data_IF_189705856207
#
_entry.id   IF_189705856207
#
_cell.length_a   1.000
_cell.length_b   1.000
_cell.length_c   1.000
_cell.angle_alpha   90.00
_cell.angle_beta   90.00
_cell.angle_gamma   90.00
#
_symmetry.space_group_name_H-M   'P 1'
#
loop_
_entity.id
_entity.type
_entity.pdbx_description
1 polymer ?
#
# COMPACT_ATOMS: atom_id res chain seq x y z
N UNK A 1 4.84 2.14 -0.73
CA UNK A 1 5.61 1.01 -1.67
C UNK A 1 4.01 0.26 -2.33
N UNK A 2 3.06 -0.52 -1.60
CA UNK A 2 2.49 -1.63 -2.18
C UNK A 2 1.52 -0.13 -2.25
N UNK A 3 1.18 0.88 -2.09
CA UNK A 3 0.44 1.53 -2.70
C UNK A 3 0.92 2.01 -4.21
N UNK A 4 1.88 2.78 -4.41
CA UNK A 4 2.19 2.78 -5.78
C UNK A 4 1.89 2.08 -7.05
N UNK A 5 2.50 0.50 -5.94
CA UNK A 5 2.97 -0.74 -7.32
C UNK A 5 1.19 -0.98 -7.73
N UNK A 6 0.48 -0.68 -6.39
CA UNK A 6 -1.57 -0.65 -6.64
C UNK A 6 -1.55 0.24 -7.38
N UNK A 7 -1.16 1.55 -7.46
CA UNK A 7 -1.95 2.67 -8.70
C UNK A 7 -1.56 1.78 -10.14
N UNK A 8 -0.47 1.66 -9.99
CA UNK A 8 -0.24 1.17 -11.21
C UNK A 8 -0.97 -0.22 -11.69
N UNK A 9 -0.76 -1.03 -11.35
CA UNK A 9 -1.52 -2.70 -11.31
C UNK A 9 -2.75 -2.64 -11.97
N UNK A 10 -3.78 -1.53 -11.02
CA UNK A 10 -5.04 -0.64 -11.36
C UNK A 10 -5.04 0.20 -12.77
N UNK A 11 -3.71 0.60 -13.34
CA UNK A 11 -4.23 0.74 -14.86
C UNK A 11 -4.44 -0.09 -15.96
N UNK A 12 -3.15 -1.50 -15.51
CA UNK A 12 -3.30 -3.03 -16.31
C UNK A 12 -5.16 -3.31 -16.35
N UNK A 13 -5.71 -3.15 -15.29
CA UNK A 13 -7.09 -3.57 -15.21
C UNK A 13 -8.29 -2.59 -15.42
N UNK A 14 -7.94 -1.29 -15.84
CA UNK A 14 -8.58 -0.07 -15.87
C UNK A 14 -9.85 0.14 -14.57
N UNK A 15 -9.31 -0.63 -13.68
CA UNK A 15 -9.99 0.09 -12.42
C UNK A 15 -9.64 1.42 -11.64
N UNK A 16 -10.67 2.10 -11.30
CA UNK A 16 -10.06 3.23 -10.05
C UNK A 16 -9.81 2.87 -8.77
N UNK A 17 -9.12 3.39 -7.79
CA UNK A 17 -9.40 2.72 -6.45
C UNK A 17 -10.48 3.21 -5.27
N UNK A 18 -11.55 4.20 -6.23
CA UNK A 18 -12.90 4.18 -5.58
C UNK A 18 -13.80 3.16 -5.70
N UNK A 19 -13.42 2.04 -6.61
CA UNK A 19 -14.64 0.89 -7.11
C UNK A 19 -13.54 -0.46 -6.68
N UNK A 20 -12.50 -0.67 -6.26
CA UNK A 20 -12.00 -1.39 -5.68
C UNK A 20 -12.52 -2.20 -4.17
N UNK A 21 -12.93 -3.33 -4.01
CA UNK A 21 -12.87 -4.09 -2.94
C UNK A 21 -11.12 -4.31 -2.34
N UNK A 22 -10.46 -4.00 -1.23
CA UNK A 22 -9.31 -4.36 -0.85
C UNK A 22 -10.07 -5.33 0.37
N UNK A 23 -8.75 -6.23 0.03
CA UNK A 23 -8.88 -6.96 1.27
C UNK A 23 -7.32 -7.38 1.97
N UNK A 24 -7.27 -7.08 3.22
CA UNK A 24 -5.45 -6.38 3.97
C UNK A 24 -5.83 -7.67 5.03
N UNK A 25 -4.68 -9.12 5.03
CA UNK A 25 -4.18 -9.11 5.98
C UNK A 25 -3.09 -9.33 7.04
N UNK A 26 -3.50 -8.85 8.19
CA UNK A 26 -2.37 -8.14 9.11
C UNK A 26 -2.23 -7.26 9.65
N UNK A 27 -2.84 -7.04 10.94
CA UNK A 27 -3.22 -5.63 11.76
C UNK A 27 -2.17 -5.51 12.26
N UNK A 28 -1.07 -5.48 12.22
CA UNK A 28 0.13 -4.83 12.65
C UNK A 28 0.53 -3.02 11.86
N UNK A 29 1.88 -2.33 12.08
CA UNK A 29 2.36 -1.41 11.88
C UNK A 29 1.63 -1.27 10.29
N UNK A 30 2.42 -1.97 10.07
CA UNK A 30 2.69 -2.29 8.20
C UNK A 30 1.20 -2.09 7.72
N UNK A 31 0.58 -2.84 8.22
CA UNK A 31 -1.23 -2.93 7.38
C UNK A 31 -2.13 -2.05 8.22
N UNK A 32 -1.87 -1.52 9.33
CA UNK A 32 -2.76 -0.22 9.56
C UNK A 32 -2.01 1.10 8.48
N UNK A 33 -0.72 1.32 8.46
CA UNK A 33 -0.70 2.42 7.66
C UNK A 33 -0.49 2.40 6.13
N UNK A 34 -0.48 1.17 5.59
CA UNK A 34 -1.17 0.73 4.05
C UNK A 34 -2.06 1.35 4.28
N UNK A 35 -3.25 0.84 4.75
CA UNK A 35 -5.10 1.27 4.79
C UNK A 35 -5.17 2.18 5.10
N UNK A 36 -4.65 3.31 6.16
CA UNK A 36 -4.60 4.60 6.21
C UNK A 36 -4.40 5.28 5.14
N UNK A 37 -3.20 4.81 4.23
CA UNK A 37 -2.56 5.77 2.71
C UNK A 37 -3.79 5.39 1.85
N UNK A 38 -4.42 4.15 1.57
CA UNK A 38 -5.07 3.82 0.48
C UNK A 38 -6.14 4.44 0.75
N UNK A 39 -7.26 4.92 2.04
CA UNK A 39 -8.03 5.36 2.33
C UNK A 39 -7.82 7.08 1.67
N UNK A 40 -6.47 7.28 1.91
CA UNK A 40 -6.39 8.58 1.29
C UNK A 40 -6.34 8.76 -0.01
N UNK A 41 -6.40 7.65 -0.56
CA UNK A 41 -5.85 7.47 -2.08
C UNK A 41 -7.19 7.20 -3.07
N UNK A 42 -8.58 7.36 -1.36
CA UNK A 42 -9.71 7.26 -2.28
C UNK A 42 -10.61 5.48 -2.04
N UNK A 43 -9.54 4.63 -1.47
CA UNK A 43 -10.29 3.89 -1.49
C UNK A 43 -11.40 3.30 -0.29
N UNK A 44 -12.40 2.79 -0.93
CA UNK A 44 -13.86 3.39 0.53
C UNK A 44 -13.98 1.36 0.93
N UNK A 45 -14.08 0.25 -0.03
CA UNK A 45 -14.37 -0.75 0.32
C UNK A 45 -12.91 -1.33 1.24
N UNK A 46 -12.62 -1.62 2.32
CA UNK A 46 -11.58 -2.00 2.88
C UNK A 46 -11.87 -3.12 4.03
N UNK A 47 -11.71 -3.90 3.99
CA UNK A 47 -11.67 -5.25 5.13
C UNK A 47 -10.81 -5.33 5.35
N UNK A 48 -10.40 -4.99 7.16
CA UNK A 48 -8.88 -5.76 7.37
C UNK A 48 -8.98 -6.74 8.17
N UNK A 49 -8.13 -7.76 8.15
CA UNK A 49 -8.01 -9.20 9.17
C UNK A 49 -7.02 -9.01 10.06
N UNK A 50 -6.87 -9.77 11.04
CA UNK A 50 -5.93 -10.06 11.90
C UNK A 50 -6.37 -12.13 12.40
N UNK A 51 -5.23 -12.62 13.35
CA UNK A 51 -5.91 -14.04 14.11
C UNK A 51 -6.94 -13.87 14.38
N UNK A 52 -7.87 -12.91 14.31
CA UNK A 52 -8.97 -13.99 14.48
C UNK A 52 -10.16 -13.41 14.28
N UNK A 53 -9.79 -13.24 12.51
CA UNK A 53 -10.72 -12.83 11.38
C UNK A 53 -10.90 -11.47 11.01
N UNK A 54 -11.95 -10.90 10.19
CA UNK A 54 -12.01 -9.78 10.16
C UNK A 54 -12.20 -8.90 11.52
N UNK A 55 -12.20 -7.33 11.22
CA UNK A 55 -12.20 -6.51 12.08
C UNK A 55 -13.35 -5.24 11.43
N UNK A 56 -14.58 -5.23 12.35
CA UNK A 56 -15.10 -4.16 12.35
C UNK A 56 -15.78 -3.13 13.83
N UNK A 57 -16.05 -2.52 13.92
CA UNK A 57 -16.67 -1.44 14.82
C UNK A 57 -17.30 -2.38 15.73
N UNK A 58 -16.96 -2.34 17.02
CA UNK A 58 -17.34 -2.82 18.19
C UNK A 58 -17.48 -4.71 18.46
N UNK A 59 -15.98 -5.15 17.56
CA UNK A 59 -16.06 -6.35 17.36
C UNK A 59 -14.97 -6.77 18.99
N UNK A 60 -15.91 -7.85 19.54
CA UNK A 60 -15.73 -8.00 20.98
C UNK A 60 -14.58 -8.68 21.57
N UNK A 61 -13.82 -9.42 20.31
CA UNK A 61 -12.05 -9.65 21.11
C UNK A 61 -11.38 -9.44 19.68
N UNK A 62 -9.75 -9.31 20.43
CA UNK A 62 -8.83 -9.46 19.82
C UNK A 62 -8.48 -7.73 19.04
N UNK A 63 -9.39 -6.57 19.83
CA UNK A 63 -9.36 -5.52 19.31
C UNK A 63 -8.28 -4.46 20.57
N UNK A 64 -7.93 -3.19 20.13
CA UNK A 64 -6.80 -2.35 20.55
C UNK A 64 -6.96 -0.81 19.75
N UNK A 65 -6.76 -0.12 20.63
CA UNK A 65 -7.01 1.59 20.16
C UNK A 65 -6.74 1.73 18.43
N UNK A 66 -5.77 1.31 17.84
CA UNK A 66 -5.06 1.48 16.89
C UNK A 66 -6.22 0.47 15.79
N UNK A 67 -6.78 -0.78 16.52
CA UNK A 67 -8.16 -0.95 15.56
C UNK A 67 -8.93 -0.62 15.81
N UNK A 68 -9.40 -0.14 17.08
CA UNK A 68 -10.81 0.46 16.97
C UNK A 68 -10.80 1.65 15.78
N UNK A 69 -9.65 2.36 16.22
CA UNK A 69 -9.83 3.61 14.67
C UNK A 69 -9.86 2.99 13.34
N UNK A 70 -9.42 1.84 12.92
CA UNK A 70 -9.24 1.67 11.69
C UNK A 70 -10.53 1.19 11.28
N UNK A 71 -11.23 -0.05 12.34
CA UNK A 71 -12.54 0.00 12.29
C UNK A 71 -13.76 0.86 12.38
N UNK A 72 -13.60 2.45 12.17
CA UNK A 72 -14.47 3.44 12.39
C UNK A 72 -14.62 3.32 10.51
N UNK A 73 -13.60 3.45 9.89
CA UNK A 73 -13.57 4.08 8.15
C UNK A 73 -13.56 2.61 7.48
N UNK A 74 -13.01 1.30 7.94
CA UNK A 74 -12.57 0.17 7.46
C UNK A 74 -14.36 -0.99 7.23
N UNK A 75 -14.86 -1.51 6.67
CA UNK A 75 -15.45 -2.91 6.69
C UNK A 75 -16.66 -1.75 7.08
N UNK A 76 -17.40 -1.45 6.66
CA UNK A 76 -18.76 -0.23 7.35
C UNK A 76 -19.89 -1.43 7.48
N UNK A 77 -20.11 -2.60 6.40
CA UNK A 77 -20.80 -3.33 6.41
C UNK A 77 -21.05 -3.97 7.59
N UNK A 78 -19.70 -4.34 8.41
CA UNK A 78 -19.22 -5.29 9.65
C UNK A 78 -19.49 -6.73 9.55
N UNK A 79 -18.82 -7.02 7.90
CA UNK A 79 -18.29 -8.07 7.67
C UNK A 79 -17.52 -8.98 8.77
N UNK A 80 -18.06 -10.02 9.60
CA UNK A 80 -17.95 -10.83 10.38
C UNK A 80 -17.32 -12.27 9.53
N UNK A 81 -16.44 -13.03 10.34
CA UNK A 81 -15.73 -14.31 9.67
C UNK A 81 -14.02 -14.06 9.59
N UNK A 82 -13.78 -15.39 9.14
CA UNK A 82 -12.42 -15.69 8.68
C UNK A 82 -11.84 -14.64 7.46
N UNK A 83 -10.60 -14.72 7.56
CA UNK A 83 -10.17 -14.50 5.75
C UNK A 83 -10.65 -15.04 4.84
N UNK A 84 -10.85 -15.97 4.67
CA UNK A 84 -11.25 -17.11 3.96
C UNK A 84 -13.40 -16.51 3.30
N UNK A 85 -13.80 -16.08 4.11
CA UNK A 85 -14.56 -15.87 4.27
C UNK A 85 -14.81 -14.26 3.46
N UNK A 86 -14.25 -13.61 3.61
CA UNK A 86 -14.70 -11.86 3.40
C UNK A 86 -13.81 -11.57 1.97
N UNK A 87 -12.82 -12.53 2.10
CA UNK A 87 -12.02 -12.31 0.44
C UNK A 87 -12.85 -12.46 -0.96
N UNK A 88 -13.75 -13.13 -0.62
CA UNK A 88 -14.80 -13.18 -1.59
C UNK A 88 -15.04 -12.21 -2.71
N UNK A 89 -14.70 -11.90 -3.68
CA UNK A 89 -15.21 -10.84 -4.85
C UNK A 89 -14.12 -9.44 -4.46
N UNK A 90 -13.11 -9.99 -3.91
CA UNK A 90 -11.96 -8.45 -3.72
C UNK A 90 -11.34 -8.84 -4.37
N UNK A 91 -10.84 -7.60 -5.36
CA UNK A 91 -10.15 -7.18 -6.03
C UNK A 91 -8.65 -7.20 -5.86
N UNK A 92 -8.37 -6.46 -4.96
CA UNK A 92 -7.07 -6.58 -4.11
C UNK A 92 -6.92 -7.14 -2.56
N UNK A 93 -5.89 -8.38 -3.11
CA UNK A 93 -5.13 -9.12 -1.57
C UNK A 93 -3.80 -8.47 -0.82
N UNK A 94 -4.25 -7.58 -0.01
CA UNK A 94 -2.66 -7.46 0.71
C UNK A 94 -2.62 -8.09 1.88
N UNK A 95 -1.07 -8.84 2.28
CA UNK A 95 -0.78 -9.77 2.80
C UNK A 95 0.38 -9.43 3.44
N UNK A 96 0.80 -8.87 4.93
CA UNK A 96 1.58 -8.25 5.74
C UNK A 96 1.78 -9.09 7.68
N UNK A 97 1.11 -10.16 6.93
CA UNK A 97 1.24 -11.46 8.07
C UNK A 97 2.21 -12.58 7.72
N UNK A 98 1.48 -13.77 7.77
CA UNK A 98 2.20 -15.20 8.00
C UNK A 98 2.48 -15.72 6.29
N UNK A 99 3.15 -16.78 6.23
CA UNK A 99 3.21 -17.44 5.41
C UNK A 99 2.13 -18.41 5.36
N UNK A 100 1.77 -18.69 3.76
CA UNK A 100 0.51 -19.65 3.09
C UNK A 100 -0.75 -18.98 4.24
N UNK A 101 -1.19 -17.99 4.15
CA UNK A 101 -2.10 -17.63 5.44
C UNK A 101 -3.43 -16.83 3.39
N UNK A 102 -2.43 -16.79 2.35
CA UNK A 102 -3.80 -16.65 1.46
C UNK A 102 -3.36 -18.19 0.64
N UNK A 103 -4.66 -18.87 0.16
CA UNK A 103 -4.85 -20.11 -0.50
C UNK A 103 -5.12 -19.91 -1.96
N UNK A 104 -5.24 -21.40 -3.07
CA UNK A 104 -5.24 -21.08 -4.17
C UNK A 104 -7.10 -20.79 -4.35
N UNK A 105 -7.03 -21.91 -3.05
CA UNK A 105 -9.06 -21.16 -3.43
C UNK A 105 -9.66 -20.24 -3.03
N UNK A 106 -8.47 -19.49 -1.84
CA UNK A 106 -9.22 -18.33 -1.91
C UNK A 106 -8.77 -17.30 -3.03
N UNK A 107 -7.73 -17.60 -3.79
CA UNK A 107 -7.90 -16.50 -4.93
C UNK A 107 -8.68 -16.76 -5.81
N UNK A 108 -9.40 -18.07 -6.30
CA UNK A 108 -10.33 -19.00 -7.08
C UNK A 108 -11.58 -17.90 -6.88
N UNK A 109 -11.82 -17.43 -5.34
CA UNK A 109 -13.16 -16.91 -4.97
C UNK A 109 -13.36 -15.13 -5.31
N UNK A 110 -11.57 -14.48 -5.47
CA UNK A 110 -11.51 -12.91 -5.54
C UNK A 110 -12.39 -12.95 -6.70
N UNK A 111 -12.42 -11.25 -6.99
CA UNK A 111 -12.81 -10.71 -8.40
C UNK A 111 -11.96 -11.04 -9.60
N UNK A 112 -12.72 -11.14 -10.79
CA UNK A 112 -11.50 -11.20 -11.87
C UNK A 112 -9.96 -10.64 -11.91
N UNK A 113 -9.40 -11.03 -12.37
CA UNK A 113 -8.04 -10.21 -12.38
C UNK A 113 -7.70 -9.73 -11.23
N UNK A 114 -7.54 -10.73 -10.23
CA UNK A 114 -6.98 -9.96 -8.52
C UNK A 114 -5.52 -9.42 -8.73
N UNK A 115 -5.17 -8.38 -8.16
CA UNK A 115 -4.28 -7.98 -7.59
C UNK A 115 -3.25 -8.61 -6.38
N UNK A 116 -2.83 -8.94 -5.90
CA UNK A 116 -2.16 -9.72 -4.99
C UNK A 116 -0.86 -9.05 -4.76
N UNK A 117 -0.76 -8.21 -3.20
CA UNK A 117 0.90 -8.46 -2.62
C UNK A 117 1.03 -8.93 -1.84
N UNK A 118 1.53 -10.22 -1.66
CA UNK A 118 2.11 -11.55 -0.63
C UNK A 118 3.36 -10.64 0.01
N UNK A 119 3.17 -10.31 1.04
CA UNK A 119 4.52 -9.29 1.76
C UNK A 119 5.13 -9.72 2.92
N UNK A 120 4.76 -11.25 3.23
CA UNK A 120 5.47 -11.55 4.64
C UNK A 120 6.99 -12.36 3.91
N UNK A 121 7.65 -12.48 5.16
CA UNK A 121 9.11 -12.84 4.68
C UNK A 121 9.72 -13.76 5.58
N UNK A 122 10.64 -14.66 5.34
CA UNK A 122 10.94 -14.94 3.86
C UNK A 122 10.14 -15.60 3.09
N UNK A 123 8.87 -16.30 3.54
CA UNK A 123 7.55 -17.08 2.63
C UNK A 123 6.54 -16.30 2.55
N UNK A 124 5.89 -15.73 1.51
CA UNK A 124 5.09 -15.05 1.32
C UNK A 124 3.35 -15.41 1.63
N UNK A 125 2.45 -14.79 2.00
CA UNK A 125 1.24 -15.44 2.34
C UNK A 125 0.55 -16.45 0.85
N UNK A 126 1.24 -16.52 -0.63
CA UNK A 126 0.65 -17.20 -1.53
C UNK A 126 2.13 -16.91 -2.23
N UNK A 127 2.59 -17.86 -2.78
CA UNK A 127 3.25 -18.07 -3.48
C UNK A 127 3.04 -17.34 -4.79
N UNK A 128 4.22 -16.70 -5.44
CA UNK A 128 3.33 -16.23 -7.16
C UNK A 128 3.03 -16.99 -7.78
N UNK A 129 3.81 -18.33 -8.23
CA UNK A 129 2.96 -19.15 -9.51
C UNK A 129 1.69 -19.93 -9.07
N UNK A 130 1.70 -19.65 -7.18
CA UNK A 130 0.75 -20.51 -7.06
C UNK A 130 -0.52 -19.26 -6.95
N UNK A 131 -0.56 -18.21 -7.08
CA UNK A 131 -1.25 -16.69 -7.22
C UNK A 131 -1.68 -16.30 -8.83
N UNK A 132 -0.91 -16.57 -9.51
CA UNK A 132 -1.07 -16.82 -11.01
C UNK A 132 -1.76 -18.12 -11.24
N UNK A 133 -1.69 -19.17 -11.07
CA UNK A 133 -2.20 -20.59 -10.91
C UNK A 133 -3.83 -19.92 -10.76
N UNK A 134 -4.03 -19.46 -9.76
CA UNK A 134 -5.46 -19.28 -9.28
C UNK A 134 -6.21 -18.11 -9.76
N UNK A 135 -5.29 -16.98 -10.41
CA UNK A 135 -6.34 -16.27 -11.83
C UNK A 135 -5.53 -14.88 -11.21
N UNK A 136 -4.46 -14.86 -10.31
CA UNK A 136 -3.85 -13.33 -10.45
C UNK A 136 -3.52 -12.62 -11.27
N UNK A 137 -4.09 -11.36 -11.70
CA UNK A 137 -3.29 -10.54 -13.08
C UNK A 137 -1.72 -9.85 -12.79
N UNK A 138 -1.91 -9.55 -11.03
CA UNK A 138 -0.91 -9.15 -10.53
C UNK A 138 -0.42 -9.86 -9.49
N UNK A 139 1.08 -9.89 -9.23
CA UNK A 139 1.72 -10.03 -8.29
C UNK A 139 3.11 -9.85 -7.39
N UNK A 140 2.82 -8.93 -6.41
CA UNK A 140 4.08 -8.74 -5.72
C UNK A 140 4.50 -9.06 -4.31
N UNK A 141 5.69 -8.95 -4.19
CA UNK A 141 6.17 -9.89 -3.00
C UNK A 141 7.49 -8.88 -2.17
N UNK A 142 7.84 -9.28 -1.07
CA UNK A 142 8.55 -8.69 0.21
C UNK A 142 10.36 -9.30 -1.30
N UNK A 143 10.72 -10.43 -1.21
CA UNK A 143 11.16 -11.11 -2.04
C UNK A 143 12.02 -10.80 -3.40
N UNK A 144 13.42 -10.36 -3.44
CA UNK A 144 13.78 -9.87 -4.35
C UNK A 144 14.27 -10.69 -5.80
N UNK A 145 13.74 -12.13 -5.56
CA UNK A 145 13.99 -13.25 -6.68
C UNK A 145 12.63 -13.14 -7.41
N UNK A 146 11.86 -12.49 -7.11
CA UNK A 146 10.05 -12.43 -7.81
C UNK A 146 10.31 -11.03 -8.60
N UNK A 147 9.58 -11.03 -9.39
CA UNK A 147 8.65 -9.34 -10.32
C UNK A 147 7.73 -8.71 -8.94
N UNK A 148 8.32 -7.47 -9.36
CA UNK A 148 6.92 -6.49 -8.53
C UNK A 148 7.76 -6.64 -7.05
N UNK A 149 9.03 -6.80 -7.12
CA UNK A 149 9.26 -6.54 -5.50
C UNK A 149 8.74 -4.96 -4.64
N UNK A 150 8.00 -5.09 -3.59
CA UNK A 150 7.69 -4.12 -3.08
C UNK A 150 8.41 -4.36 -1.35
N UNK A 151 9.69 -3.26 -1.67
CA UNK A 151 10.83 -3.07 -0.70
C UNK A 151 10.71 -1.91 -0.34
N UNK A 152 10.78 -1.55 0.96
CA UNK A 152 11.13 -0.18 1.60
C UNK A 152 12.22 1.10 1.15
N UNK A 153 13.09 0.29 0.63
CA UNK A 153 14.28 0.90 0.63
C UNK A 153 13.61 2.02 -0.82
N UNK A 154 12.77 1.73 -1.53
CA UNK A 154 12.60 2.60 -2.61
C UNK A 154 11.52 3.86 -2.03
N UNK A 155 11.43 3.64 -0.84
CA UNK A 155 10.84 4.99 -0.26
C UNK A 155 11.89 5.97 0.42
N UNK A 156 12.41 4.91 1.62
CA UNK A 156 12.91 5.36 2.83
C UNK A 156 14.01 6.56 2.30
N UNK A 157 15.36 6.49 1.29
CA UNK A 157 16.32 6.99 1.00
C UNK A 157 16.03 8.63 0.20
N UNK A 158 14.90 8.20 -0.12
CA UNK A 158 14.12 9.39 -1.05
C UNK A 158 13.30 10.62 0.04
N UNK A 159 12.47 9.67 1.10
CA UNK A 159 11.60 10.72 1.95
C UNK A 159 12.49 11.28 2.90
N UNK A 160 13.50 10.73 2.91
CA UNK A 160 14.42 10.96 3.98
C UNK A 160 15.72 12.54 3.56
N UNK A 161 15.64 12.33 2.55
CA UNK A 161 16.38 12.71 1.58
C UNK A 161 15.29 14.36 1.11
N UNK A 162 14.33 14.30 1.21
CA UNK A 162 13.68 15.34 0.73
C UNK A 162 13.16 16.02 2.18
N UNK A 163 12.93 15.68 3.03
CA UNK A 163 12.68 15.55 4.30
C UNK A 163 13.71 16.66 5.15
N UNK A 164 15.32 16.47 5.00
CA UNK A 164 16.40 17.13 5.52
C UNK A 164 16.71 18.34 4.49
N UNK A 165 16.63 18.18 3.25
CA UNK A 165 16.95 19.26 2.14
C UNK A 165 16.11 20.64 2.45
N UNK A 166 14.99 20.42 3.19
CA UNK A 166 13.54 20.92 3.92
C UNK A 166 14.06 21.62 4.74
N UNK A 167 14.67 20.91 5.53
CA UNK A 167 14.37 20.65 7.10
C UNK A 167 13.30 20.73 7.41
N UNK A 168 12.14 19.54 7.21
CA UNK A 168 11.36 19.24 7.65
C UNK A 168 11.44 18.47 9.39
N UNK A 169 10.15 18.69 10.23
CA UNK A 169 10.55 18.75 11.59
C UNK A 169 9.87 17.03 12.34
N UNK A 170 8.86 16.54 10.88
CA UNK A 170 8.50 15.26 10.47
C UNK A 170 7.66 14.75 9.54
N UNK A 171 8.00 13.26 9.52
CA UNK A 171 7.19 13.30 8.01
C UNK A 171 5.41 12.89 7.94
N UNK A 172 4.96 14.15 7.37
CA UNK A 172 3.92 14.12 7.19
C UNK A 172 2.60 13.09 5.91
N UNK A 173 1.25 13.31 6.19
CA UNK A 173 0.60 12.18 4.91
C UNK A 173 1.08 12.82 3.71
N UNK A 174 1.00 14.26 3.74
CA UNK A 174 1.49 15.01 1.71
C UNK A 174 2.92 14.03 1.34
N UNK A 175 3.72 14.43 2.51
CA UNK A 175 5.23 14.22 1.95
C UNK A 175 5.12 12.19 1.29
N UNK A 176 4.06 11.28 2.30
CA UNK A 176 3.72 10.29 1.94
C UNK A 176 3.01 10.51 0.49
N UNK A 177 2.27 10.63 0.46
CA UNK A 177 1.32 10.77 -0.80
C UNK A 177 2.44 11.09 -1.85
N UNK A 178 2.73 12.15 -1.82
CA UNK A 178 3.90 12.63 -2.81
C UNK A 178 5.06 11.35 -3.30
N UNK A 179 5.07 10.63 -1.91
CA UNK A 179 6.17 9.39 -2.31
C UNK A 179 5.71 8.44 -3.15
N UNK A 180 4.49 8.14 -2.59
CA UNK A 180 3.45 7.16 -3.49
C UNK A 180 4.06 7.57 -5.20
N UNK A 181 3.01 8.96 -5.65
CA UNK A 181 3.12 9.31 -7.12
C UNK A 181 4.24 9.34 -7.39
N UNK A 182 5.47 9.54 -6.69
CA UNK A 182 6.62 9.86 -7.13
C UNK A 182 7.19 8.70 -7.54
N UNK A 183 7.24 7.32 -7.11
CA UNK A 183 7.41 5.79 -7.37
C UNK A 183 6.60 5.39 -8.28
N UNK A 184 5.30 6.19 -8.64
CA UNK A 184 4.34 4.99 -9.80
C UNK A 184 4.69 5.99 -10.77
N UNK A 185 5.10 7.07 -11.13
CA UNK A 185 5.28 7.65 -12.47
C UNK A 185 6.57 7.38 -12.68
N UNK A 186 7.25 6.66 -11.90
CA UNK A 186 8.83 5.98 -12.63
C UNK A 186 8.61 5.13 -13.82
N UNK A 187 7.49 4.14 -13.38
CA UNK A 187 6.91 3.45 -14.59
C UNK A 187 5.91 3.85 -15.63
N UNK A 188 6.44 4.07 -16.78
CA UNK A 188 6.26 4.56 -17.78
C UNK A 188 4.89 3.81 -18.42
N UNK A 189 4.13 4.33 -19.18
CA UNK A 189 3.23 2.91 -19.95
C UNK A 189 3.12 2.38 -20.88
N UNK A 190 4.54 2.67 -21.44
CA UNK A 190 5.75 1.61 -22.10
C UNK A 190 6.02 0.28 -21.52
N UNK A 191 6.59 1.07 -20.32
CA UNK A 191 7.09 -0.31 -19.30
C UNK A 191 6.11 -1.12 -18.74
N UNK A 192 4.74 -0.70 -18.29
CA UNK A 192 4.25 -1.14 -17.68
C UNK A 192 3.50 -2.53 -17.85
N UNK A 193 3.72 -3.29 -17.15
CA UNK A 193 2.91 -4.60 -17.56
C UNK A 193 2.79 -5.70 -16.05
N UNK A 194 2.08 -6.98 -16.12
CA UNK A 194 2.13 -7.50 -14.87
C UNK A 194 2.78 -7.87 -13.98
N UNK A 195 3.99 -7.90 -14.69
CA UNK A 195 5.85 -8.35 -14.09
C UNK A 195 6.42 -6.89 -13.46
N UNK A 196 5.86 -5.96 -14.09
CA UNK A 196 6.42 -4.33 -13.80
C UNK A 196 5.53 -2.94 -13.76
N UNK A 197 5.21 -2.97 -12.35
CA UNK A 197 3.97 -2.04 -11.44
C UNK A 197 4.60 -1.22 -10.71
N UNK A 198 6.13 -1.58 -9.93
CA UNK A 198 6.86 -1.11 -9.61
C UNK A 198 8.30 -1.06 -10.16
N UNK A 199 9.28 -0.14 -9.62
CA UNK A 199 10.39 0.03 -10.15
C UNK A 199 11.29 -0.96 -9.03
N UNK A 200 12.60 -1.01 -9.45
CA UNK A 200 13.28 -2.27 -8.86
C UNK A 200 13.80 -1.58 -7.82
N UNK A 201 14.31 -2.20 -6.51
CA UNK A 201 14.87 -1.26 -5.09
C UNK A 201 16.01 -0.48 -5.40
N UNK A 202 17.00 -0.81 -6.75
CA UNK A 202 17.95 -0.06 -6.87
C UNK A 202 18.08 0.97 -8.17
N UNK A 203 16.94 0.77 -8.46
CA UNK A 203 16.94 1.95 -9.57
C UNK A 203 16.88 3.16 -9.19
N UNK A 204 17.81 3.95 -9.50
CA UNK A 204 19.11 5.29 -9.35
C UNK A 204 18.21 6.24 -9.40
N UNK A 205 16.50 5.78 -9.90
CA UNK A 205 15.57 7.18 -10.86
C UNK A 205 14.73 7.81 -9.31
N UNK A 206 14.58 6.44 -8.45
CA UNK A 206 13.87 6.79 -7.25
C UNK A 206 14.05 7.58 -6.66
N UNK A 207 15.18 7.68 -5.10
CA UNK A 207 15.57 8.40 -4.32
C UNK A 207 15.29 9.65 -4.87
N UNK A 208 16.21 10.34 -6.16
CA UNK A 208 16.00 11.88 -6.39
C UNK A 208 14.60 12.30 -6.41
N UNK A 209 13.97 11.29 -7.47
CA UNK A 209 12.33 11.54 -7.57
C UNK A 209 11.66 11.74 -6.49
N UNK A 210 11.38 10.69 -5.54
CA UNK A 210 10.93 11.14 -4.10
C UNK A 210 11.40 12.56 -2.91
N UNK A 211 13.02 12.45 -3.49
CA UNK A 211 13.14 13.64 -2.57
C UNK A 211 12.79 14.85 -3.47
N UNK A 212 12.85 14.83 -4.11
CA UNK A 212 11.81 16.16 -5.13
C UNK A 212 10.91 16.33 -4.72
N UNK A 213 9.92 15.61 -5.23
CA UNK A 213 8.65 15.49 -4.69
C UNK A 213 8.09 15.88 -3.53
N UNK A 214 8.59 14.85 -2.22
CA UNK A 214 8.20 14.84 -1.21
C UNK A 214 8.79 16.54 -0.39
N UNK A 215 9.98 16.89 -0.63
CA UNK A 215 10.45 18.36 -0.25
C UNK A 215 9.67 19.53 -1.00
N UNK A 216 8.70 19.61 -2.01
CA UNK A 216 8.06 20.53 -2.66
C UNK A 216 6.42 20.19 -1.55
N UNK A 217 6.35 19.04 -1.05
CA UNK A 217 4.80 19.07 -0.33
C UNK A 217 5.18 19.20 1.55
N UNK A 218 6.02 19.18 1.76
CA UNK A 218 6.65 19.62 2.73
C UNK A 218 6.59 21.27 3.29
N UNK A 219 6.30 22.27 2.25
CA UNK A 219 6.06 23.49 2.10
C UNK A 219 5.00 23.62 2.49
N UNK A 220 3.76 22.74 2.18
CA UNK A 220 2.13 23.28 3.30
C UNK A 220 2.27 24.03 4.48
N UNK A 221 2.92 24.24 5.29
CA UNK A 221 2.80 24.75 6.04
C UNK A 221 3.73 25.28 7.20
N UNK A 222 5.12 25.35 6.38
CA UNK A 222 6.09 25.51 7.44
C UNK A 222 7.15 26.92 6.90
N UNK A 223 6.73 27.74 5.86
CA UNK A 223 7.23 28.90 5.80
C UNK A 223 7.59 30.08 6.36
N UNK A 224 6.45 30.28 7.31
CA UNK A 224 6.18 31.45 8.44
C UNK A 224 6.43 30.84 9.58
N UNK A 225 7.02 30.18 10.34
CA UNK A 225 7.29 30.17 11.78
C UNK A 225 9.00 30.24 12.41
N UNK A 226 9.79 29.93 11.42
CA UNK A 226 11.00 29.80 11.77
C UNK A 226 12.20 31.06 11.07
N UNK A 227 11.39 31.74 10.63
CA UNK A 227 12.24 32.92 10.27
C UNK A 227 12.37 34.29 10.87
N UNK A 228 13.02 34.49 11.50
CA UNK A 228 13.18 35.79 12.28
C UNK A 228 13.90 36.71 11.66
N UNK A 229 13.39 36.76 10.25
CA UNK A 229 13.82 37.58 9.57
C UNK A 229 12.96 38.58 8.26
N UNK A 230 12.75 39.45 8.06
CA UNK A 230 12.03 39.44 7.13
C UNK A 230 12.14 39.98 5.55
N UNK A 231 12.02 38.88 4.19
CA UNK A 231 11.89 39.34 3.12
C UNK A 231 11.49 38.08 2.32
N UNK A 232 10.74 38.49 1.45
CA UNK A 232 10.04 37.68 0.30
C UNK A 232 10.18 35.90 0.06
N UNK A 233 9.05 35.85 0.50
CA UNK A 233 8.25 34.81 -0.17
C UNK A 233 7.94 35.48 -1.72
N UNK A 234 8.45 34.47 -2.42
CA UNK A 234 8.25 34.83 -3.70
C UNK A 234 8.39 33.02 -4.14
#
# INVERSE_FOLDING_TARGET
MTVAGLVNALKLSGKSMSSIKVVANGAGAAGIAIIKLLYHFGVRDIIMCDTKGAIYEGRPNGMNAVKNEVAKFTNQDRKEGSLEEVIEGADVFIGVSVAGALTKEMVGKMAKDPVIFAMANPNPEIMPEDAHAAGASVVGTGRSDFPNQVNNVLAFPGIFRGALDVRATHINEEMKIAAVEAIASLVSDEELSAEYVIPTPFDARVAPAVAKKGGKSSNGNWRCKNQGRPRSCR
#
